data_IF_132951416267
#
_entry.id   IF_132951416267
#
_cell.length_a   1.000
_cell.length_b   1.000
_cell.length_c   1.000
_cell.angle_alpha   90.00
_cell.angle_beta   90.00
_cell.angle_gamma   90.00
#
_symmetry.space_group_name_H-M   'P 1'
#
loop_
_entity.id
_entity.type
_entity.pdbx_description
1 polymer ?
#
# COMPACT_ATOMS: atom_id res chain seq x y z
N UNK A 1 20.43 -2.06 23.92
CA UNK A 1 19.36 -2.79 23.13
C UNK A 1 19.86 -1.63 21.76
N UNK A 2 20.05 -2.52 20.70
CA UNK A 2 20.04 -1.58 19.25
C UNK A 2 18.87 -0.82 18.45
N UNK A 3 19.31 0.27 17.76
CA UNK A 3 18.45 1.32 17.52
C UNK A 3 17.50 1.16 16.09
N UNK A 4 18.37 -0.36 15.54
CA UNK A 4 17.52 -0.64 14.70
C UNK A 4 17.25 -2.23 14.57
N UNK A 5 17.10 -2.82 15.68
CA UNK A 5 15.86 -3.51 16.53
C UNK A 5 14.88 -3.03 16.74
N UNK A 6 14.77 -1.90 17.71
CA UNK A 6 13.83 -0.86 18.05
C UNK A 6 12.88 -0.91 16.54
N UNK A 7 13.53 -0.05 15.72
CA UNK A 7 12.94 0.07 14.26
C UNK A 7 12.47 -0.83 13.84
N UNK A 8 13.16 -1.96 13.50
CA UNK A 8 12.49 -3.29 12.98
C UNK A 8 11.48 -3.61 13.65
N UNK A 9 11.30 -3.55 14.76
CA UNK A 9 10.46 -4.51 15.66
C UNK A 9 8.89 -3.49 15.65
N UNK A 10 9.15 -1.77 15.60
CA UNK A 10 8.17 -0.88 15.65
C UNK A 10 7.49 -1.14 13.96
N UNK A 11 8.49 -1.15 12.84
CA UNK A 11 8.36 -2.04 11.76
C UNK A 11 7.32 -2.95 10.98
N UNK A 12 7.23 -3.72 12.17
CA UNK A 12 6.65 -4.73 11.84
C UNK A 12 5.08 -4.97 12.15
N UNK A 13 5.07 -3.91 13.38
CA UNK A 13 3.99 -3.50 14.38
C UNK A 13 2.64 -2.11 13.69
N UNK A 14 3.68 -1.59 12.87
CA UNK A 14 3.28 -1.05 11.47
C UNK A 14 2.11 -1.38 10.63
N UNK A 15 3.13 -2.28 9.63
CA UNK A 15 2.59 -3.30 8.60
C UNK A 15 1.50 -3.81 9.03
N UNK A 16 1.51 -4.56 10.36
CA UNK A 16 1.12 -5.83 10.74
C UNK A 16 -0.89 -5.00 10.85
N UNK A 17 -0.70 -4.22 11.53
CA UNK A 17 -1.84 -3.33 11.94
C UNK A 17 -2.42 -2.66 10.27
N UNK A 18 -1.99 -1.90 9.58
CA UNK A 18 -2.34 -1.55 7.90
C UNK A 18 -2.95 -3.12 7.63
N UNK A 19 -1.95 -4.22 7.56
CA UNK A 19 -2.95 -5.32 7.22
C UNK A 19 -3.92 -5.87 7.93
N UNK A 20 -4.20 -5.94 8.75
CA UNK A 20 -5.30 -6.06 9.73
C UNK A 20 -6.19 -5.48 9.14
N UNK A 21 -5.94 -3.49 9.23
CA UNK A 21 -7.06 -2.72 9.02
C UNK A 21 -7.78 -3.34 7.23
N UNK A 22 -6.54 -3.52 6.42
CA UNK A 22 -7.22 -3.42 5.14
C UNK A 22 -8.06 -5.11 4.99
N UNK A 23 -7.53 -6.38 6.09
CA UNK A 23 -8.71 -7.20 6.13
C UNK A 23 -10.08 -7.27 6.83
N UNK A 24 -9.92 -6.18 7.47
CA UNK A 24 -11.09 -5.95 8.23
C UNK A 24 -12.12 -4.87 7.26
N UNK A 25 -11.40 -4.36 6.90
CA UNK A 25 -12.25 -3.53 5.45
C UNK A 25 -12.94 -4.62 4.13
N UNK A 26 -12.67 -5.63 4.18
CA UNK A 26 -12.22 -6.97 2.88
C UNK A 26 -12.89 -7.91 3.12
N UNK A 27 -13.28 -8.15 4.67
CA UNK A 27 -13.74 -9.68 5.26
C UNK A 27 -14.94 -10.36 4.20
N UNK A 28 -16.17 -9.25 3.66
CA UNK A 28 -17.38 -9.09 3.25
C UNK A 28 -17.07 -9.51 2.14
N UNK A 29 -16.10 -8.94 1.47
CA UNK A 29 -16.26 -9.14 -0.23
C UNK A 29 -15.54 -10.51 -0.86
N UNK A 30 -16.80 -11.17 -1.54
CA UNK A 30 -16.57 -12.58 -2.38
C UNK A 30 -15.32 -12.07 -2.90
N UNK A 31 -14.85 -13.48 -3.31
CA UNK A 31 -13.16 -13.23 -3.92
C UNK A 31 -12.14 -12.52 -3.27
N UNK A 32 -12.53 -11.89 -2.56
CA UNK A 32 -10.95 -11.11 -1.91
C UNK A 32 -10.66 -12.03 -0.34
N UNK A 33 -9.79 -12.15 -0.51
CA UNK A 33 -8.52 -12.40 0.50
C UNK A 33 -7.57 -11.81 0.61
N UNK A 34 -7.22 -11.07 1.81
CA UNK A 34 -6.05 -10.54 2.22
C UNK A 34 -5.49 -11.23 3.00
N UNK A 35 -4.11 -10.92 2.80
CA UNK A 35 -3.09 -11.95 3.95
C UNK A 35 -1.76 -11.31 3.71
N UNK A 36 -0.99 -10.61 2.61
CA UNK A 36 -0.24 -9.69 2.77
C UNK A 36 -0.10 -8.42 1.90
N UNK A 37 0.55 -7.92 2.17
CA UNK A 37 0.78 -6.49 0.93
C UNK A 37 1.54 -6.45 -0.28
N UNK A 38 1.27 -7.59 -1.09
CA UNK A 38 1.99 -7.85 -2.07
C UNK A 38 1.14 -8.65 -2.69
N UNK A 39 0.91 -9.81 -3.72
CA UNK A 39 0.32 -10.66 -3.92
C UNK A 39 -1.38 -10.80 -3.89
N UNK A 40 -1.78 -10.27 -3.01
CA UNK A 40 -2.84 -10.15 -2.55
C UNK A 40 -3.61 -9.40 -2.81
N UNK A 41 -2.94 -7.88 -3.84
CA UNK A 41 -3.44 -6.95 -4.55
C UNK A 41 -3.13 -7.13 -6.07
N UNK A 42 -2.91 -7.88 -6.43
CA UNK A 42 -2.40 -8.06 -7.85
C UNK A 42 -3.65 -8.12 -8.86
N UNK A 43 -4.77 -8.65 -8.10
CA UNK A 43 -5.88 -8.40 -9.11
C UNK A 43 -6.77 -7.35 -9.05
N UNK A 44 -6.57 -6.36 -8.25
CA UNK A 44 -7.06 -4.69 -8.07
C UNK A 44 -8.41 -5.03 -7.24
N UNK A 45 -8.63 -7.11 -7.31
CA UNK A 45 -10.12 -6.58 -6.48
C UNK A 45 -10.30 -6.26 -4.96
N UNK A 46 -9.16 -6.40 -4.03
CA UNK A 46 -8.90 -5.91 -2.68
C UNK A 46 -8.47 -4.15 -2.77
N UNK A 47 -8.49 -3.39 -3.92
CA UNK A 47 -8.22 -2.05 -4.09
C UNK A 47 -9.55 -1.39 -3.87
N UNK A 48 -10.50 -2.51 -4.97
CA UNK A 48 -11.37 -1.86 -5.27
C UNK A 48 -12.61 -2.15 -4.35
N UNK A 49 -12.53 -3.32 -3.39
CA UNK A 49 -13.30 -3.57 -2.17
C UNK A 49 -13.30 -2.44 -1.11
N UNK A 50 -11.79 -2.03 -0.93
CA UNK A 50 -11.70 -0.78 0.01
C UNK A 50 -12.28 0.66 -0.35
N UNK A 51 -11.92 1.15 -1.74
CA UNK A 51 -13.19 1.91 -2.30
C UNK A 51 -14.76 1.84 -2.32
N UNK A 52 -14.99 0.92 -2.44
CA UNK A 52 -16.58 0.23 -2.52
C UNK A 52 -16.93 0.86 -1.04
N UNK A 53 -15.89 0.12 0.01
CA UNK A 53 -16.44 -0.04 1.31
C UNK A 53 -16.78 1.47 1.50
N UNK A 54 -15.86 2.46 1.22
CA UNK A 54 -15.72 3.63 1.41
C UNK A 54 -17.11 4.44 1.17
N UNK A 55 -16.96 4.14 -0.24
CA UNK A 55 -18.65 4.31 -0.65
C UNK A 55 -18.88 3.77 -1.73
N UNK A 56 -20.17 3.21 -1.70
CA UNK A 56 -20.32 1.81 -2.62
C UNK A 56 -20.93 2.49 -4.11
N UNK A 57 -20.85 3.50 -4.11
CA UNK A 57 -21.22 4.49 -5.58
C UNK A 57 -19.98 4.50 -6.30
N UNK A 58 -18.88 4.18 -5.72
CA UNK A 58 -17.79 4.33 -6.64
C UNK A 58 -17.45 3.47 -7.57
N UNK A 59 -17.53 2.34 -7.13
CA UNK A 59 -17.31 1.18 -7.86
C UNK A 59 -18.90 0.32 -7.76
N UNK A 60 -19.00 -0.45 -8.99
CA UNK A 60 -19.87 -1.80 -9.01
C UNK A 60 -19.27 -3.51 -8.79
N UNK A 61 -18.59 -2.89 -7.32
CA UNK A 61 -18.13 -4.35 -7.31
C UNK A 61 -18.38 -5.84 -7.90
N UNK A 62 -19.85 -5.85 -7.52
CA UNK A 62 -20.50 -6.87 -8.19
C UNK A 62 -20.18 -7.29 -9.82
N UNK A 63 -20.10 -6.52 -10.68
CA UNK A 63 -19.60 -6.17 -11.90
C UNK A 63 -18.19 -6.74 -12.33
N UNK A 64 -16.87 -7.01 -11.02
CA UNK A 64 -15.68 -6.89 -11.26
C UNK A 64 -15.70 -8.20 -11.34
N UNK A 65 -14.13 -8.73 -12.28
CA UNK A 65 -13.68 -10.36 -12.26
C UNK A 65 -12.24 -10.06 -11.57
N UNK A 66 -12.06 -10.99 -10.86
CA UNK A 66 -10.13 -11.41 -10.96
C UNK A 66 -9.23 -11.40 -12.25
N UNK A 67 -10.02 -12.32 -13.51
CA UNK A 67 -9.61 -12.22 -14.71
C UNK A 67 -8.93 -11.01 -15.37
N UNK A 68 -9.52 -9.42 -14.70
CA UNK A 68 -9.68 -8.31 -15.10
C UNK A 68 -8.48 -7.79 -14.28
N UNK A 69 -7.65 -8.30 -14.00
CA UNK A 69 -6.87 -7.46 -13.60
C UNK A 69 -5.91 -6.32 -13.43
N UNK A 70 -5.79 -6.14 -14.73
CA UNK A 70 -5.45 -4.94 -15.33
C UNK A 70 -6.62 -3.96 -15.17
N UNK A 71 -7.45 -4.15 -15.44
CA UNK A 71 -8.79 -3.26 -15.46
C UNK A 71 -9.11 -2.80 -14.10
N UNK A 72 -9.18 -4.09 -13.36
CA UNK A 72 -9.63 -3.51 -11.97
C UNK A 72 -8.75 -2.53 -10.82
N UNK A 73 -7.50 -2.79 -11.06
CA UNK A 73 -5.93 -1.64 -11.07
C UNK A 73 -6.52 -0.73 -11.22
N UNK A 74 -6.37 -0.23 -12.76
CA UNK A 74 -6.59 1.05 -13.55
C UNK A 74 -8.20 1.85 -12.75
N UNK A 75 -8.95 1.07 -12.72
CA UNK A 75 -10.39 1.48 -12.33
C UNK A 75 -10.07 1.98 -10.68
N UNK A 76 -9.38 1.30 -10.16
CA UNK A 76 -9.53 1.82 -8.73
C UNK A 76 -8.42 3.03 -8.45
N UNK A 77 -7.22 3.15 -9.39
CA UNK A 77 -6.29 3.97 -8.84
C UNK A 77 -7.39 5.32 -9.68
N UNK A 78 -7.89 5.12 -10.41
CA UNK A 78 -8.70 6.53 -11.72
C UNK A 78 -9.66 6.83 -10.08
N UNK A 79 -10.43 6.07 -9.85
CA UNK A 79 -11.37 6.32 -8.68
C UNK A 79 -10.62 6.92 -7.08
N UNK A 80 -9.59 5.95 -6.85
CA UNK A 80 -8.86 6.55 -5.75
C UNK A 80 -8.34 8.57 -5.98
N UNK A 81 -7.56 8.80 -7.14
CA UNK A 81 -7.16 9.94 -7.78
C UNK A 81 -8.23 11.00 -7.61
N UNK A 82 -9.39 10.67 -8.74
CA UNK A 82 -10.84 11.75 -8.76
C UNK A 82 -11.60 11.72 -7.54
N UNK A 83 -11.60 11.14 -6.79
CA UNK A 83 -12.88 11.17 -5.87
C UNK A 83 -11.93 11.13 -4.51
N UNK A 84 -11.17 10.39 -4.03
CA UNK A 84 -9.96 10.37 -2.52
C UNK A 84 -8.78 11.49 -2.67
N UNK A 85 -8.17 11.89 -3.85
CA UNK A 85 -7.29 12.74 -4.12
C UNK A 85 -6.44 11.95 -3.91
N UNK A 86 -6.01 11.06 -4.15
CA UNK A 86 -4.93 9.82 -4.00
C UNK A 86 -3.91 9.45 -5.12
N UNK A 87 -3.13 10.11 -5.11
CA UNK A 87 -2.39 10.07 -6.56
C UNK A 87 -1.80 8.43 -7.15
N UNK A 88 -1.98 8.38 -8.10
CA UNK A 88 -1.39 6.79 -8.35
C UNK A 88 -0.52 6.59 -8.25
N UNK A 89 0.48 6.14 -7.48
CA UNK A 89 1.65 5.71 -7.15
C UNK A 89 2.07 4.55 -7.73
N UNK A 90 1.45 3.36 -8.12
CA UNK A 90 1.31 2.53 -8.41
C UNK A 90 1.37 2.28 -9.90
N UNK A 91 1.44 1.36 -10.62
CA UNK A 91 1.41 1.34 -12.48
C UNK A 91 0.87 0.03 -12.20
N UNK A 92 -0.55 0.09 -12.82
CA UNK A 92 -2.03 -0.91 -12.71
C UNK A 92 -0.78 -2.49 -14.17
N UNK A 93 0.10 -1.76 -14.92
CA UNK A 93 0.46 -3.08 -15.17
C UNK A 93 1.98 -3.69 -14.64
N UNK A 94 2.28 -2.69 -14.16
CA UNK A 94 3.74 -3.50 -13.36
C UNK A 94 3.04 -4.25 -11.99
N UNK A 95 1.86 -4.18 -11.18
CA UNK A 95 1.07 -5.28 -10.57
C UNK A 95 1.30 -6.02 -11.32
N UNK A 96 0.79 -6.52 -12.62
CA UNK A 96 0.00 -7.35 -13.26
C UNK A 96 1.09 -8.20 -13.85
N UNK A 97 2.29 -8.07 -14.51
CA UNK A 97 3.47 -8.39 -15.14
C UNK A 97 4.54 -8.43 -14.40
N UNK A 98 4.89 -8.18 -12.99
CA UNK A 98 5.69 -8.21 -12.64
C UNK A 98 5.64 -9.71 -11.76
N UNK A 99 6.92 -10.52 -11.57
CA UNK A 99 6.93 -11.59 -10.97
C UNK A 99 6.95 -11.39 -9.28
N UNK A 100 7.40 -10.14 -8.60
CA UNK A 100 7.36 -9.67 -7.91
C UNK A 100 7.43 -8.43 -7.23
N UNK A 101 6.22 -8.20 -6.89
CA UNK A 101 5.26 -6.74 -6.35
C UNK A 101 6.08 -6.28 -5.18
N UNK A 102 6.71 -4.62 -5.29
CA UNK A 102 7.14 -4.15 -3.91
C UNK A 102 6.28 -4.63 -3.12
N UNK A 103 6.50 -4.54 -1.84
CA UNK A 103 5.84 -4.85 -0.59
C UNK A 103 5.58 -3.35 0.21
N UNK A 104 7.23 -2.80 -0.40
CA UNK A 104 6.84 -0.79 0.19
C UNK A 104 5.89 -0.44 -0.67
N UNK A 105 6.08 -0.53 -2.02
CA UNK A 105 5.17 0.44 -2.54
C UNK A 105 3.12 0.28 -2.20
N UNK A 106 3.04 -1.31 -2.46
CA UNK A 106 1.93 -1.22 -1.93
C UNK A 106 1.24 -0.46 -0.46
N UNK A 107 2.38 -0.98 0.51
CA UNK A 107 2.20 -0.58 1.85
C UNK A 107 2.00 1.29 1.81
N UNK A 108 3.09 1.77 1.24
CA UNK A 108 2.70 2.97 1.10
C UNK A 108 1.32 3.71 0.21
N UNK A 109 1.21 3.24 -0.89
CA UNK A 109 -0.35 3.20 -1.63
C UNK A 109 -1.56 3.18 -0.42
N UNK A 110 -1.33 2.03 -0.10
CA UNK A 110 -2.21 1.80 1.65
C UNK A 110 -2.36 2.59 2.23
N UNK A 111 -1.51 2.98 2.24
CA UNK A 111 -1.13 4.19 3.81
C UNK A 111 -2.45 5.07 3.46
N UNK A 112 -1.94 5.83 2.21
CA UNK A 112 -2.46 6.87 1.73
C UNK A 112 -3.85 6.76 1.67
N UNK A 113 -4.52 5.69 1.39
CA UNK A 113 -6.10 5.28 1.37
C UNK A 113 -6.49 4.82 2.68
N UNK A 114 -5.77 4.20 3.29
CA UNK A 114 -6.45 4.60 5.20
C UNK A 114 -5.89 5.77 5.31
N UNK A 115 -5.38 7.18 5.06
CA UNK A 115 -5.57 8.29 5.70
C UNK A 115 -6.70 8.96 5.17
N UNK A 116 -6.45 8.87 4.12
CA UNK A 116 -8.02 9.34 3.24
C UNK A 116 -9.80 8.81 3.73
N UNK A 117 -9.76 7.67 3.45
CA UNK A 117 -11.04 6.59 4.19
C UNK A 117 -11.22 7.14 5.76
N UNK A 118 -10.15 7.18 6.06
CA UNK A 118 -10.28 7.53 7.88
C UNK A 118 -10.94 8.84 8.10
N UNK A 119 -10.37 9.86 7.55
CA UNK A 119 -10.83 10.93 7.67
C UNK A 119 -11.94 11.37 7.40
N UNK A 120 -12.68 10.67 6.31
CA UNK A 120 -13.86 10.93 6.22
C UNK A 120 -14.74 10.15 6.57
N UNK A 121 -14.51 9.52 7.26
CA UNK A 121 -15.56 8.32 7.96
C UNK A 121 -15.57 9.41 9.50
N UNK A 122 -16.57 10.10 9.48
CA UNK A 122 -16.83 11.27 10.48
C UNK A 122 -16.73 10.24 12.10
N UNK A 123 -15.80 11.00 12.58
CA UNK A 123 -16.03 10.63 14.46
C UNK A 123 -17.17 10.13 14.72
N UNK A 124 -16.75 8.93 15.59
CA UNK A 124 -18.28 7.92 16.13
C UNK A 124 -18.42 9.04 17.52
N UNK A 125 -20.14 9.39 17.94
CA UNK A 125 -20.29 10.56 18.75
C UNK A 125 -19.50 10.17 19.93
N UNK A 126 -18.71 10.94 20.54
CA UNK A 126 -17.72 11.10 20.87
C UNK A 126 -19.22 11.40 22.39
N UNK A 127 -18.74 10.33 23.49
CA UNK A 127 -20.01 10.63 24.54
C UNK A 127 -19.13 11.59 25.17
N UNK A 128 -19.40 12.70 26.12
CA UNK A 128 -18.96 13.15 27.15
C UNK A 128 -17.81 12.44 28.12
N UNK A 129 -16.64 11.94 27.77
CA UNK A 129 -15.97 11.91 29.77
C UNK A 129 -15.71 12.71 30.31
N UNK A 130 -15.41 13.10 31.29
CA UNK A 130 -15.14 14.54 32.29
C UNK A 130 -14.03 13.71 32.20
N UNK A 131 -13.04 15.17 32.43
CA UNK A 131 -11.93 15.10 32.98
C UNK A 131 -10.95 14.04 33.60
N UNK A 132 -9.62 13.68 32.81
CA UNK A 132 -8.24 13.11 33.66
C UNK A 132 -7.21 13.48 32.56
N UNK A 133 -6.15 14.29 33.16
CA UNK A 133 -5.08 13.95 32.40
C UNK A 133 -3.97 13.28 32.38
N UNK A 134 -3.23 13.77 31.45
CA UNK A 134 -1.70 13.39 31.62
C UNK A 134 -1.29 11.50 30.62
N UNK A 135 -1.94 10.78 29.96
CA UNK A 135 -1.02 9.79 29.75
C UNK A 135 -0.53 9.56 28.69
N UNK A 136 0.08 8.42 28.13
CA UNK A 136 1.30 8.82 27.00
C UNK A 136 -0.03 8.63 25.68
N UNK A 137 0.00 9.50 25.03
CA UNK A 137 -0.75 9.91 23.61
C UNK A 137 -0.89 8.26 23.20
N UNK A 138 -1.53 7.69 22.98
CA UNK A 138 -1.77 6.13 22.14
C UNK A 138 -1.49 6.80 20.77
N UNK A 139 -0.12 6.41 20.36
CA UNK A 139 0.93 6.67 19.04
C UNK A 139 -0.32 5.63 17.88
N UNK A 140 -0.80 6.82 17.20
CA UNK A 140 -1.57 6.20 15.84
C UNK A 140 -0.93 5.39 14.95
N UNK A 141 -1.47 4.67 14.24
CA UNK A 141 -0.42 3.31 13.43
C UNK A 141 0.00 4.42 11.98
N UNK A 142 -0.72 5.82 11.97
CA UNK A 142 0.13 6.95 11.36
C UNK A 142 1.13 7.16 12.22
N UNK A 143 1.55 7.64 13.16
CA UNK A 143 2.44 7.89 13.73
C UNK A 143 3.67 6.82 13.79
N UNK A 144 3.31 5.40 13.65
CA UNK A 144 4.29 4.40 13.57
C UNK A 144 4.87 4.08 12.04
N UNK A 145 3.97 4.53 10.99
CA UNK A 145 4.09 4.38 9.40
C UNK A 145 5.14 5.89 9.27
N UNK A 146 4.70 7.17 9.65
CA UNK A 146 5.54 8.20 9.16
C UNK A 146 6.15 8.18 9.70
N UNK A 147 7.26 7.40 10.86
CA UNK A 147 8.72 7.47 11.27
C UNK A 147 9.52 6.47 10.30
N UNK A 148 8.72 5.81 9.45
CA UNK A 148 9.36 4.45 8.90
C UNK A 148 10.39 4.91 7.47
N UNK A 149 10.00 6.02 6.60
CA UNK A 149 9.81 6.46 5.52
C UNK A 149 9.30 7.44 5.28
N UNK A 150 10.44 8.19 4.47
CA UNK A 150 10.36 9.76 4.38
C UNK A 150 9.21 9.88 3.19
N UNK A 151 7.88 9.65 3.93
CA UNK A 151 6.73 9.19 3.14
C UNK A 151 6.62 10.69 2.64
N UNK A 152 6.74 11.97 2.81
CA UNK A 152 6.49 13.26 2.69
C UNK A 152 6.82 13.35 1.11
N UNK A 153 8.50 13.38 1.23
CA UNK A 153 9.11 13.70 0.35
C UNK A 153 9.52 12.69 -0.84
N UNK A 154 9.36 11.42 -0.70
CA UNK A 154 8.87 10.52 -2.17
C UNK A 154 7.80 10.91 -2.55
N UNK A 155 6.28 11.41 -1.22
CA UNK A 155 4.92 11.72 -2.44
C UNK A 155 5.47 13.05 -3.24
N UNK A 156 6.26 14.33 -2.73
CA UNK A 156 6.46 15.52 -3.08
C UNK A 156 7.90 14.95 -4.25
N UNK A 157 8.32 14.12 -4.60
CA UNK A 157 9.67 14.20 -5.13
C UNK A 157 8.58 13.38 -6.93
N UNK A 158 7.40 12.26 -6.38
CA UNK A 158 6.43 12.25 -6.84
C UNK A 158 5.89 13.37 -8.06
N UNK A 159 5.28 13.97 -7.16
CA UNK A 159 4.00 15.66 -7.26
C UNK A 159 5.30 16.34 -8.56
N UNK A 160 6.28 16.48 -8.06
CA UNK A 160 6.93 17.54 -8.75
C UNK A 160 7.45 16.32 -10.13
N UNK A 161 7.62 15.34 -10.62
CA UNK A 161 8.10 14.61 -11.44
C UNK A 161 6.92 14.99 -12.38
N UNK A 162 5.50 14.64 -11.80
CA UNK A 162 4.64 14.16 -12.38
C UNK A 162 4.10 15.53 -13.36
N UNK A 163 4.58 16.87 -12.50
CA UNK A 163 4.20 18.06 -13.01
C UNK A 163 5.13 18.14 -14.07
N UNK A 164 6.14 17.24 -14.36
CA UNK A 164 7.30 17.85 -15.51
C UNK A 164 7.37 16.98 -16.29
N UNK A 165 6.01 15.93 -16.82
CA UNK A 165 6.02 15.37 -17.84
C UNK A 165 7.15 14.50 -18.27
N UNK A 166 7.85 13.56 -17.03
CA UNK A 166 8.95 12.71 -17.10
C UNK A 166 8.15 11.34 -16.61
N UNK A 167 7.47 10.37 -17.73
CA UNK A 167 7.28 9.24 -17.28
C UNK A 167 8.70 8.31 -16.99
N UNK A 168 9.05 8.31 -15.80
CA UNK A 168 10.13 7.30 -15.11
C UNK A 168 9.58 6.28 -14.64
N UNK A 169 10.20 4.97 -14.49
CA UNK A 169 10.09 3.66 -14.11
C UNK A 169 11.01 3.87 -12.80
N UNK A 170 10.30 4.55 -11.95
CA UNK A 170 11.51 4.76 -10.73
C UNK A 170 11.55 2.96 -9.93
N UNK A 171 10.80 2.29 -10.20
CA UNK A 171 10.72 0.96 -9.60
C UNK A 171 11.29 0.03 -9.94
N UNK A 172 12.20 0.54 -11.01
CA UNK A 172 12.89 -0.53 -12.14
C UNK A 172 14.26 -0.58 -11.16
N UNK A 173 14.96 -0.04 -10.49
CA UNK A 173 16.42 -0.41 -9.82
C UNK A 173 16.21 -1.51 -8.46
N UNK A 174 15.88 -3.17 -8.85
CA UNK A 174 16.63 -3.68 -8.27
C UNK A 174 16.16 -5.08 -8.40
N UNK A 175 17.31 -5.70 -9.73
CA UNK A 175 18.28 -6.96 -10.00
C UNK A 175 19.51 -7.24 -10.52
N UNK A 176 20.66 -7.39 -9.40
CA UNK A 176 21.91 -7.27 -10.28
C UNK A 176 21.75 -8.88 -10.98
N UNK A 177 21.94 -8.91 -11.95
CA UNK A 177 22.12 -10.53 -13.00
C UNK A 177 22.71 -11.35 -12.44
N UNK A 178 22.01 -11.99 -11.45
CA UNK A 178 23.17 -13.37 -11.33
C UNK A 178 23.98 -14.23 -12.21
N UNK A 179 24.89 -14.17 -11.85
CA UNK A 179 26.45 -15.00 -12.81
C UNK A 179 25.42 -16.15 -13.34
N UNK A 180 25.87 -16.26 -14.27
CA UNK A 180 25.55 -17.48 -15.27
C UNK A 180 26.66 -18.88 -14.69
N UNK A 181 25.86 -19.98 -14.42
CA UNK A 181 26.48 -21.31 -14.35
C UNK A 181 27.46 -21.56 -14.94
N UNK A 182 28.08 -20.68 -15.92
CA UNK A 182 29.57 -21.29 -16.54
C UNK A 182 30.43 -20.49 -15.71
N UNK A 183 30.74 -19.80 -15.30
CA UNK A 183 32.06 -19.34 -14.35
C UNK A 183 32.34 -19.94 -13.24
N UNK A 184 31.41 -20.70 -12.38
CA UNK A 184 31.67 -21.85 -11.06
C UNK A 184 32.35 -23.23 -11.37
N UNK A 185 32.38 -22.88 -12.88
CA UNK A 185 32.88 -24.82 -13.25
C UNK A 185 34.63 -24.57 -13.66
N UNK A 186 35.12 -23.50 -14.21
CA UNK A 186 36.55 -22.97 -13.81
C UNK A 186 37.35 -23.08 -13.28
N UNK A 187 37.45 -22.97 -11.46
CA UNK A 187 37.96 -23.39 -10.36
C UNK A 187 38.01 -24.60 -9.77
N UNK A 188 37.90 -25.40 -10.34
CA UNK A 188 38.37 -26.45 -9.54
C UNK A 188 39.16 -27.49 -10.57
N UNK A 189 39.59 -27.06 -11.48
CA UNK A 189 41.25 -27.87 -12.26
C UNK A 189 41.99 -26.65 -12.16
N UNK A 190 43.45 -26.40 -11.29
CA UNK A 190 44.61 -26.31 -11.19
C UNK A 190 44.78 -26.74 -9.98
#
# INVERSE_FOLDING_TARGET
MSTRQAARSRNLKGKEALLEWCKQQTYSYKGVRVINLTSSWRDGLAFCALLHKYDPELIKFDELSKEDALKNNELAFKVAEEKLKVPALLEASDLVSMEEIDELSVMTYLSMLYKRIKKNSAPAPRIPAANSATGPTRRTLFDVLKDENNFTERFDKRKNRLSSGEKDNFFKKSVPKETTLRELQRENHV
#
